data_IF_636428661399
#
_entry.id   IF_636428661399
#
_cell.length_a   1.000
_cell.length_b   1.000
_cell.length_c   1.000
_cell.angle_alpha   90.00
_cell.angle_beta   90.00
_cell.angle_gamma   90.00
#
_symmetry.space_group_name_H-M   'P 1'
#
loop_
_entity.id
_entity.type
_entity.pdbx_description
1 polymer ?
#
# COMPACT_ATOMS: atom_id res chain seq x y z
N UNK A 1 -6.24 -30.55 18.37
CA UNK A 1 -6.65 -28.84 18.57
C UNK A 1 -4.92 -28.57 20.01
N UNK A 2 -5.37 -29.36 20.91
CA UNK A 2 -4.79 -29.11 21.85
C UNK A 2 -3.45 -29.37 21.77
N UNK A 3 -2.61 -30.40 21.29
CA UNK A 3 -1.21 -30.37 20.30
C UNK A 3 -1.04 -29.40 19.77
N UNK A 4 -1.60 -28.63 18.51
CA UNK A 4 -1.05 -27.40 18.22
C UNK A 4 -1.05 -26.59 18.76
N UNK A 5 -1.91 -26.16 20.06
CA UNK A 5 -1.69 -24.87 20.39
C UNK A 5 -0.14 -25.30 21.65
N UNK A 6 0.30 -26.82 22.08
CA UNK A 6 1.44 -26.91 22.87
C UNK A 6 2.37 -26.52 22.00
N UNK A 7 2.40 -26.94 20.98
CA UNK A 7 3.63 -26.70 19.92
C UNK A 7 4.30 -25.49 19.75
N UNK A 8 2.64 -24.92 19.79
CA UNK A 8 2.93 -22.92 19.41
C UNK A 8 3.66 -22.57 20.67
N UNK A 9 3.22 -23.23 21.95
CA UNK A 9 4.21 -22.36 23.23
C UNK A 9 5.10 -23.11 23.10
N UNK A 10 5.79 -24.42 22.87
CA UNK A 10 6.80 -24.66 22.67
C UNK A 10 7.94 -23.87 21.95
N UNK A 11 7.37 -23.28 20.67
CA UNK A 11 7.88 -22.55 19.51
C UNK A 11 7.97 -21.22 20.21
N UNK A 12 7.75 -20.53 21.09
CA UNK A 12 8.00 -19.57 21.08
C UNK A 12 6.75 -18.43 20.21
N UNK A 13 6.04 -18.78 20.04
CA UNK A 13 5.02 -18.09 18.79
C UNK A 13 4.45 -17.30 19.65
N UNK A 14 4.22 -16.00 19.10
CA UNK A 14 3.22 -14.85 19.46
C UNK A 14 2.16 -14.93 19.81
N UNK A 15 1.10 -14.71 20.84
CA UNK A 15 -0.15 -15.24 20.78
C UNK A 15 -0.50 -14.57 20.20
N UNK A 16 -0.45 -13.60 18.92
CA UNK A 16 -1.67 -13.15 17.70
C UNK A 16 -1.44 -14.18 16.89
N UNK A 17 -1.48 -15.29 16.96
CA UNK A 17 -1.61 -16.81 15.69
C UNK A 17 -2.86 -17.15 15.40
N UNK A 18 -2.87 -17.19 14.01
CA UNK A 18 -4.17 -17.72 13.20
C UNK A 18 -3.83 -19.27 13.09
N UNK A 19 -4.84 -20.10 13.49
CA UNK A 19 -4.71 -21.89 12.88
C UNK A 19 -5.92 -21.87 12.45
N UNK A 20 -5.02 -22.26 10.79
CA UNK A 20 -6.14 -22.66 10.00
C UNK A 20 -6.17 -24.47 10.02
N UNK A 21 -7.09 -24.73 10.02
CA UNK A 21 -8.20 -26.69 10.11
C UNK A 21 -7.38 -26.99 8.59
N UNK A 22 -7.09 -28.21 8.66
CA UNK A 22 -6.77 -29.27 7.44
C UNK A 22 -8.04 -29.20 7.01
N UNK A 23 -8.67 -28.53 5.83
CA UNK A 23 -10.40 -29.71 5.07
C UNK A 23 -10.02 -30.70 4.66
N UNK A 24 -8.55 -31.73 3.83
CA UNK A 24 -8.61 -32.88 3.95
C UNK A 24 -7.86 -34.11 3.87
N UNK A 25 -7.73 -35.24 4.00
CA UNK A 25 -7.31 -36.27 4.86
C UNK A 25 -5.81 -36.16 4.76
N UNK A 26 -5.01 -35.40 3.56
CA UNK A 26 -3.65 -34.92 3.38
C UNK A 26 -3.15 -33.88 3.99
N UNK A 27 -4.29 -32.70 4.47
CA UNK A 27 -4.06 -31.37 4.73
C UNK A 27 -3.35 -31.24 5.89
N UNK A 28 -2.92 -30.01 5.78
CA UNK A 28 -1.89 -29.73 7.32
C UNK A 28 -2.58 -28.97 8.41
N UNK A 29 -2.52 -28.85 9.72
CA UNK A 29 -2.35 -27.50 10.12
C UNK A 29 -1.44 -26.00 10.00
N UNK A 30 -2.21 -25.60 10.24
CA UNK A 30 -1.26 -24.14 9.93
C UNK A 30 -1.42 -23.29 10.94
N UNK A 31 -0.20 -22.59 11.19
CA UNK A 31 0.02 -21.60 12.01
C UNK A 31 0.30 -20.23 11.76
N UNK A 32 0.02 -19.44 11.45
CA UNK A 32 -0.08 -18.07 10.99
C UNK A 32 0.12 -16.77 12.10
N UNK A 33 1.12 -16.23 12.15
CA UNK A 33 1.40 -15.38 13.36
C UNK A 33 1.39 -13.90 12.54
N UNK A 34 1.01 -13.15 12.60
CA UNK A 34 1.64 -11.27 12.17
C UNK A 34 1.90 -10.68 13.59
N UNK A 35 2.78 -10.92 14.14
CA UNK A 35 3.26 -9.72 15.23
C UNK A 35 3.33 -8.43 14.77
N UNK A 36 3.13 -7.29 15.67
CA UNK A 36 3.36 -5.70 15.53
C UNK A 36 4.44 -5.54 15.26
N UNK A 37 5.71 -6.60 15.16
CA UNK A 37 7.03 -6.57 14.60
C UNK A 37 6.95 -7.59 13.52
N UNK A 38 7.31 -6.69 12.09
CA UNK A 38 7.42 -7.86 10.92
C UNK A 38 8.61 -9.00 11.04
N UNK A 39 9.25 -8.82 11.67
CA UNK A 39 10.51 -9.87 12.49
C UNK A 39 10.23 -11.03 13.00
N UNK A 40 9.31 -10.79 13.44
CA UNK A 40 8.43 -12.02 14.85
C UNK A 40 7.52 -12.74 13.89
N UNK A 41 7.49 -12.31 12.55
CA UNK A 41 6.12 -13.31 11.61
C UNK A 41 7.06 -14.58 11.62
N UNK A 42 5.68 -15.35 11.49
CA UNK A 42 5.62 -16.89 11.67
C UNK A 42 4.58 -17.51 10.92
N UNK A 43 4.99 -18.23 10.08
CA UNK A 43 4.02 -19.30 9.63
C UNK A 43 4.68 -20.70 9.39
N UNK A 44 4.07 -21.66 10.25
CA UNK A 44 4.50 -23.24 10.40
C UNK A 44 3.31 -24.02 10.08
N UNK A 45 3.77 -25.39 9.69
CA UNK A 45 3.00 -26.26 9.14
C UNK A 45 3.20 -27.58 9.93
N UNK A 46 2.18 -27.57 10.26
CA UNK A 46 2.07 -29.38 11.21
C UNK A 46 1.08 -30.22 10.88
N UNK A 47 1.51 -31.91 10.62
CA UNK A 47 0.67 -32.63 10.20
C UNK A 47 -0.30 -32.90 11.35
N UNK A 48 -1.23 -33.03 10.59
CA UNK A 48 -2.42 -33.49 11.05
C UNK A 48 -2.90 -34.86 12.09
N UNK A 49 -1.66 -35.44 12.03
CA UNK A 49 -2.09 -37.15 12.45
C UNK A 49 -0.60 -37.31 13.55
N UNK A 50 0.64 -36.78 13.01
CA UNK A 50 1.75 -36.97 14.15
C UNK A 50 1.94 -35.87 14.96
N UNK A 51 1.65 -34.80 14.38
CA UNK A 51 1.63 -33.62 15.47
C UNK A 51 3.04 -33.09 15.11
N UNK A 52 4.45 -33.29 13.70
CA UNK A 52 5.34 -33.30 13.58
C UNK A 52 4.96 -31.53 12.89
N UNK A 53 5.94 -30.84 13.18
CA UNK A 53 5.95 -29.74 11.96
C UNK A 53 6.93 -30.19 10.86
N UNK A 54 6.23 -29.76 9.63
CA UNK A 54 6.56 -30.03 8.65
C UNK A 54 7.10 -29.36 7.88
N UNK A 55 6.95 -27.58 8.13
CA UNK A 55 7.88 -26.49 7.86
C UNK A 55 7.64 -25.77 8.75
N UNK A 56 8.66 -24.66 8.97
CA UNK A 56 8.48 -23.67 9.63
C UNK A 56 9.23 -22.01 8.77
N UNK A 57 8.46 -21.33 8.54
CA UNK A 57 8.70 -20.21 7.80
C UNK A 57 8.68 -18.88 8.82
N UNK A 58 9.40 -18.67 8.77
CA UNK A 58 10.06 -17.12 9.92
C UNK A 58 10.47 -16.27 8.98
N UNK A 59 10.91 -15.00 9.48
CA UNK A 59 11.70 -13.63 9.12
C UNK A 59 12.83 -14.06 8.53
N UNK A 60 13.85 -14.46 8.92
CA UNK A 60 14.98 -15.22 8.38
C UNK A 60 15.05 -16.03 7.15
N UNK A 61 13.62 -17.00 7.03
CA UNK A 61 13.42 -17.35 5.90
C UNK A 61 12.56 -16.52 4.66
N UNK A 62 12.56 -15.51 4.97
CA UNK A 62 12.31 -14.13 3.96
C UNK A 62 13.38 -14.03 3.13
N UNK A 63 13.27 -14.03 1.44
CA UNK A 63 13.89 -12.90 1.01
C UNK A 63 14.09 -11.24 1.16
N UNK A 64 15.31 -10.99 0.42
CA UNK A 64 14.95 -9.27 0.45
C UNK A 64 13.85 -8.28 0.55
N UNK A 65 12.74 -9.16 -0.76
CA UNK A 65 12.09 -8.38 -0.84
C UNK A 65 10.75 -8.57 0.17
N UNK A 66 10.48 -9.73 0.74
CA UNK A 66 9.72 -10.86 1.52
C UNK A 66 10.07 -9.50 3.09
N UNK A 67 11.41 -9.78 3.35
CA UNK A 67 11.84 -8.39 4.40
C UNK A 67 11.12 -7.12 4.35
N UNK A 68 11.69 -6.74 3.11
CA UNK A 68 10.53 -5.17 3.02
C UNK A 68 9.54 -5.31 2.73
N UNK A 69 8.66 -6.27 2.35
CA UNK A 69 7.48 -6.18 2.52
C UNK A 69 6.65 -6.53 3.96
N UNK A 70 7.38 -7.38 4.74
CA UNK A 70 6.77 -7.32 6.10
C UNK A 70 7.27 -6.33 7.05
N UNK A 71 7.90 -5.63 6.87
CA UNK A 71 8.38 -3.88 7.85
C UNK A 71 7.59 -3.30 7.00
N UNK A 72 7.49 -3.20 5.42
CA UNK A 72 6.14 -2.08 4.88
C UNK A 72 5.09 -2.40 5.24
N UNK A 73 4.11 -3.24 5.84
CA UNK A 73 3.23 -3.58 6.31
C UNK A 73 3.29 -3.46 7.62
N UNK A 74 3.89 -3.43 8.59
CA UNK A 74 4.10 -2.97 10.13
C UNK A 74 4.47 -1.33 10.31
N UNK A 75 5.33 -1.16 9.27
CA UNK A 75 5.58 0.46 9.41
C UNK A 75 3.73 0.96 9.07
N UNK A 76 3.47 0.78 7.61
CA UNK A 76 1.76 0.74 7.53
C UNK A 76 1.02 1.10 8.44
N UNK A 77 0.88 -0.25 9.20
CA UNK A 77 0.23 -0.39 10.29
C UNK A 77 -0.28 0.37 11.76
N UNK A 78 1.54 0.69 11.63
CA UNK A 78 1.96 1.35 12.67
C UNK A 78 2.64 0.99 13.68
N UNK A 79 2.54 -0.74 14.00
CA UNK A 79 3.39 -1.32 14.81
C UNK A 79 4.55 -1.50 15.01
N UNK A 80 5.18 -1.36 14.10
CA UNK A 80 6.90 -1.41 13.54
C UNK A 80 7.60 -0.84 15.00
N UNK A 81 7.22 0.07 15.10
CA UNK A 81 8.03 1.04 16.45
C UNK A 81 6.93 1.49 17.57
N UNK A 82 5.73 1.29 17.80
CA UNK A 82 4.60 1.57 18.54
C UNK A 82 4.13 3.03 18.26
N UNK A 83 4.04 3.73 19.01
CA UNK A 83 3.59 5.22 19.21
C UNK A 83 4.07 5.96 18.76
N UNK A 84 6.03 6.47 18.17
CA UNK A 84 6.70 6.73 17.29
C UNK A 84 6.17 6.95 16.27
N UNK A 85 5.96 5.54 15.59
CA UNK A 85 5.78 5.20 14.15
C UNK A 85 4.03 5.92 13.78
N UNK A 86 3.33 5.44 15.15
CA UNK A 86 1.62 6.14 14.78
C UNK A 86 1.86 7.78 14.85
N UNK A 87 2.46 8.06 15.60
CA UNK A 87 2.75 9.89 15.73
C UNK A 87 3.34 10.38 14.31
N UNK A 88 4.09 9.94 13.41
CA UNK A 88 5.01 9.78 12.39
C UNK A 88 3.87 9.52 11.45
N UNK A 89 3.22 9.01 11.51
CA UNK A 89 1.57 8.41 10.17
C UNK A 89 1.02 9.40 10.64
N UNK A 90 0.32 9.91 11.49
CA UNK A 90 -0.36 10.98 11.94
C UNK A 90 -0.18 12.09 11.59
N UNK A 91 1.21 12.44 11.45
CA UNK A 91 1.48 13.55 11.16
C UNK A 91 1.52 14.07 9.53
N UNK A 92 1.69 12.51 8.73
CA UNK A 92 1.96 12.06 7.23
C UNK A 92 0.34 12.79 7.14
N UNK A 93 -0.44 11.90 7.61
CA UNK A 93 -2.16 11.68 7.39
C UNK A 93 -2.57 13.29 7.22
N UNK A 94 -2.09 14.32 7.86
CA UNK A 94 -2.37 15.83 8.47
C UNK A 94 -1.75 16.42 7.17
N UNK A 95 -0.51 16.11 7.12
CA UNK A 95 0.08 16.79 5.81
C UNK A 95 -0.72 16.45 4.49
N UNK A 96 -1.58 15.20 3.97
CA UNK A 96 -1.79 15.02 3.10
C UNK A 96 -3.01 15.74 2.91
N UNK A 97 -4.42 15.75 4.11
CA UNK A 97 -5.18 16.34 4.19
C UNK A 97 -5.05 18.04 3.74
N UNK A 98 -3.66 18.78 4.47
CA UNK A 98 -3.44 19.83 4.18
C UNK A 98 -3.40 20.42 2.76
N UNK A 99 -2.35 19.23 2.12
CA UNK A 99 -2.21 19.14 0.54
C UNK A 99 -3.49 19.12 -0.31
N UNK A 100 -4.69 18.47 0.17
CA UNK A 100 -5.51 18.02 -0.45
C UNK A 100 -6.81 19.65 -0.35
N UNK A 101 -6.88 20.70 0.85
CA UNK A 101 -7.53 21.04 1.20
C UNK A 101 -6.45 22.66 0.09
N UNK A 102 -5.41 22.53 0.30
CA UNK A 102 -4.22 23.92 -0.12
C UNK A 102 -4.75 23.53 -1.37
N UNK A 103 -4.78 22.47 -2.16
CA UNK A 103 -5.00 22.07 -3.61
C UNK A 103 -6.47 22.48 -4.12
N UNK A 104 -7.28 22.07 -3.28
CA UNK A 104 -8.58 22.95 -3.35
C UNK A 104 -8.94 24.15 -3.02
N UNK A 105 -8.46 25.08 -2.48
CA UNK A 105 -8.02 26.34 -1.74
C UNK A 105 -7.72 27.07 -3.12
N UNK A 106 -6.38 26.56 -3.68
CA UNK A 106 -5.75 27.29 -4.67
C UNK A 106 -6.60 27.17 -5.93
N UNK A 107 -7.27 26.02 -6.39
CA UNK A 107 -8.31 26.12 -7.45
C UNK A 107 -9.53 27.16 -7.20
N UNK A 108 -9.70 27.01 -5.89
CA UNK A 108 -11.12 28.43 -5.39
C UNK A 108 -10.18 29.81 -5.76
N UNK A 109 -8.92 29.84 -5.71
CA UNK A 109 -8.76 31.20 -5.60
C UNK A 109 -8.20 31.31 -7.33
N UNK A 110 -7.74 30.10 -7.87
CA UNK A 110 -7.27 30.19 -9.39
C UNK A 110 -8.12 30.29 -10.67
N UNK A 111 -9.47 29.97 -10.47
CA UNK A 111 -10.81 29.59 -11.05
C UNK A 111 -11.05 31.01 -11.99
N UNK A 112 -11.58 30.67 -13.28
CA UNK A 112 -11.99 32.06 -13.86
C UNK A 112 -13.58 32.42 -13.19
N UNK A 113 -13.76 33.81 -13.14
CA UNK A 113 -14.61 34.34 -11.90
C UNK A 113 -16.23 34.13 -12.37
N UNK A 114 -16.07 33.26 -13.99
CA UNK A 114 -17.54 33.12 -14.04
C UNK A 114 -17.67 31.49 -14.36
N UNK A 115 -16.63 30.55 -14.47
CA UNK A 115 -16.85 29.15 -14.74
C UNK A 115 -15.96 28.50 -14.06
N UNK A 116 -16.60 27.29 -13.54
CA UNK A 116 -15.81 26.13 -12.73
C UNK A 116 -15.02 25.28 -13.58
N UNK A 117 -14.14 26.12 -14.32
CA UNK A 117 -12.85 25.75 -15.37
C UNK A 117 -11.89 25.66 -14.46
N UNK A 118 -11.06 24.53 -15.32
CA UNK A 118 -9.40 24.64 -14.48
C UNK A 118 -8.72 25.97 -14.63
N UNK A 119 -8.03 26.07 -13.89
CA UNK A 119 -6.95 27.30 -14.15
C UNK A 119 -5.60 27.01 -14.96
N UNK A 120 -5.20 28.42 -15.52
CA UNK A 120 -4.65 28.07 -16.41
C UNK A 120 -2.83 27.34 -15.82
N UNK A 121 -2.39 25.86 -16.74
CA UNK A 121 -0.92 25.55 -16.68
C UNK A 121 -0.41 26.49 -16.66
N UNK A 122 0.64 26.72 -15.24
CA UNK A 122 2.06 27.08 -15.34
C UNK A 122 2.76 26.52 -16.62
N UNK A 123 3.56 27.15 -17.68
CA UNK A 123 4.71 27.05 -18.66
C UNK A 123 5.33 25.66 -18.12
N UNK A 124 5.80 24.89 -19.30
CA UNK A 124 6.20 23.50 -19.17
C UNK A 124 7.59 23.56 -18.49
N UNK A 125 8.84 24.37 -19.07
CA UNK A 125 9.42 24.63 -18.04
C UNK A 125 9.77 24.49 -16.33
N UNK A 126 8.62 25.16 -16.08
CA UNK A 126 8.49 25.01 -14.55
C UNK A 126 7.60 23.95 -14.16
N UNK A 127 7.55 22.88 -14.73
CA UNK A 127 6.46 21.44 -14.60
C UNK A 127 7.98 20.82 -14.72
N UNK A 128 8.58 20.76 -15.60
CA UNK A 128 9.81 19.66 -15.64
C UNK A 128 10.48 19.22 -14.27
N UNK A 129 10.09 19.38 -13.18
CA UNK A 129 11.07 18.27 -12.31
C UNK A 129 9.66 17.42 -11.87
N UNK A 130 8.77 18.20 -11.92
CA UNK A 130 7.13 17.19 -11.64
C UNK A 130 6.74 16.17 -12.38
N UNK A 131 7.42 16.42 -13.69
CA UNK A 131 6.96 15.70 -15.04
C UNK A 131 8.35 14.37 -14.80
N UNK A 132 9.21 14.73 -14.39
CA UNK A 132 10.82 13.64 -14.39
C UNK A 132 10.28 12.74 -13.22
N UNK A 133 9.40 13.40 -12.01
CA UNK A 133 8.99 12.74 -10.52
C UNK A 133 7.98 11.73 -11.13
N UNK A 134 7.02 12.33 -11.82
CA UNK A 134 6.05 11.56 -11.99
C UNK A 134 6.21 10.17 -12.77
N UNK A 135 7.32 10.56 -14.02
CA UNK A 135 7.98 9.23 -14.98
C UNK A 135 8.64 8.58 -14.24
N UNK A 136 9.04 8.42 -13.40
CA UNK A 136 10.36 7.81 -12.22
C UNK A 136 9.22 7.17 -11.68
N UNK A 137 8.15 7.68 -11.02
CA UNK A 137 7.03 7.25 -9.97
C UNK A 137 6.07 6.08 -11.12
N UNK A 138 5.85 5.99 -12.31
CA UNK A 138 5.20 5.75 -13.54
C UNK A 138 5.95 4.47 -13.85
N UNK A 139 7.18 4.56 -13.52
CA UNK A 139 8.26 3.29 -13.63
C UNK A 139 8.45 2.34 -12.51
N UNK A 140 8.63 3.14 -11.15
CA UNK A 140 8.39 2.16 -10.16
C UNK A 140 7.07 1.65 -9.86
N UNK A 141 6.02 2.10 -10.88
CA UNK A 141 4.72 1.89 -9.98
C UNK A 141 3.73 1.33 -11.72
N UNK A 142 4.00 0.38 -12.36
CA UNK A 142 3.72 0.05 -13.43
C UNK A 142 1.77 0.18 -13.88
N UNK A 143 1.25 0.20 -12.63
CA UNK A 143 -0.47 0.43 -12.61
C UNK A 143 -0.44 2.03 -12.78
N UNK A 144 0.44 2.89 -12.04
CA UNK A 144 0.26 4.12 -11.57
C UNK A 144 1.06 4.50 -13.30
N UNK A 145 1.57 4.58 -13.87
CA UNK A 145 2.16 4.36 -15.55
C UNK A 145 1.36 4.34 -16.12
N UNK A 146 0.65 2.65 -16.33
CA UNK A 146 -0.49 2.91 -16.96
C UNK A 146 -1.83 3.48 -17.10
N UNK A 147 -2.08 3.92 -15.70
CA UNK A 147 -3.81 5.04 -15.81
C UNK A 147 -3.05 6.52 -15.87
N UNK A 148 -1.92 7.06 -16.01
CA UNK A 148 -1.00 7.73 -16.91
C UNK A 148 -1.26 8.01 -17.88
N UNK A 149 -1.20 6.92 -18.94
CA UNK A 149 -1.25 6.62 -20.27
C UNK A 149 -2.73 6.51 -20.59
N UNK A 150 -3.60 5.90 -19.75
CA UNK A 150 -5.05 5.85 -20.37
C UNK A 150 -5.53 7.24 -20.02
N UNK A 151 -5.09 7.62 -18.78
CA UNK A 151 -6.25 9.16 -18.89
C UNK A 151 -5.22 10.20 -19.98
N UNK A 152 -4.36 10.66 -20.82
CA UNK A 152 -3.40 10.95 -21.68
C UNK A 152 -4.47 10.50 -22.85
N UNK A 153 -4.29 9.00 -23.06
CA UNK A 153 -5.39 8.59 -24.15
C UNK A 153 -7.20 9.64 -24.33
N UNK A 154 -7.42 9.10 -22.92
CA UNK A 154 -8.81 9.79 -22.62
C UNK A 154 -8.90 11.45 -23.21
N UNK A 155 -8.02 11.91 -22.61
CA UNK A 155 -7.79 13.69 -22.94
C UNK A 155 -7.50 13.63 -24.46
N UNK A 156 -6.48 13.25 -25.13
CA UNK A 156 -6.57 13.14 -26.79
C UNK A 156 -7.42 12.55 -27.16
N UNK A 157 -8.27 11.89 -27.26
CA UNK A 157 -9.42 11.01 -27.96
C UNK A 157 -10.61 12.10 -27.52
N UNK A 158 -10.96 12.29 -26.21
CA UNK A 158 -12.64 12.52 -25.87
C UNK A 158 -12.02 14.39 -26.03
N UNK A 159 -11.42 14.81 -24.81
CA UNK A 159 -11.92 15.68 -24.40
C UNK A 159 -11.08 17.15 -25.17
N UNK A 160 -10.09 16.97 -26.15
CA UNK A 160 -9.52 17.35 -26.69
C UNK A 160 -10.44 17.73 -27.90
N UNK A 161 -11.62 17.12 -28.29
CA UNK A 161 -11.79 16.98 -29.75
C UNK A 161 -13.68 17.52 -29.40
N UNK A 162 -14.03 17.22 -27.87
CA UNK A 162 -15.13 17.89 -27.52
C UNK A 162 -14.99 18.95 -27.23
N UNK A 163 -15.39 20.23 -27.98
CA UNK A 163 -15.36 21.58 -27.71
C UNK A 163 -15.72 22.25 -26.06
N UNK A 164 -17.14 21.80 -25.52
CA UNK A 164 -17.38 22.01 -24.20
C UNK A 164 -16.21 21.68 -23.14
N UNK A 165 -15.78 20.25 -23.11
CA UNK A 165 -15.05 19.84 -22.55
C UNK A 165 -13.84 20.65 -22.60
N UNK A 166 -13.21 20.77 -23.79
CA UNK A 166 -11.94 21.71 -24.19
C UNK A 166 -12.16 22.88 -23.41
N UNK A 167 -13.31 23.48 -23.44
CA UNK A 167 -13.01 24.71 -22.64
C UNK A 167 -13.12 24.76 -20.97
N UNK A 168 -13.60 23.82 -20.46
CA UNK A 168 -13.97 23.56 -19.09
C UNK A 168 -12.22 23.03 -18.67
N UNK A 169 -11.51 21.53 -19.17
CA UNK A 169 -10.33 21.94 -19.04
C UNK A 169 -9.52 23.05 -19.36
N UNK A 170 -9.68 24.15 -19.89
CA UNK A 170 -8.83 24.69 -20.68
C UNK A 170 -7.46 24.44 -21.37
N UNK A 171 -7.78 23.49 -22.28
CA UNK A 171 -7.19 22.53 -23.04
C UNK A 171 -6.77 23.02 -24.07
#
# INVERSE_FOLDING_TARGET
>A
MDDVISVAKSEGIHPSYSIYIPQDKEGVYTLSAFPPKGQDEVTMHIDQYTGAVLADYRYDNYGLIGKMVAWGITLHTGTQFGVINQIVGLIICLGIILVALSGFYLWWKRKPKRELAAPKAPGIQKMKPFLILMIGLGIIFPLVGLSLIAVLLLDWLIIQRVSPLKKFFNA
#
